data_IF_027727856998
#
_entry.id   IF_027727856998
#
_cell.length_a   1.000
_cell.length_b   1.000
_cell.length_c   1.000
_cell.angle_alpha   90.00
_cell.angle_beta   90.00
_cell.angle_gamma   90.00
#
_symmetry.space_group_name_H-M   'P 1'
#
loop_
_entity.id
_entity.type
_entity.pdbx_description
1 polymer ?
#
# COMPACT_ATOMS: atom_id res chain seq x y z
N UNK A 1 2.37 28.80 19.96
CA UNK A 1 3.11 27.86 19.28
C UNK A 1 3.20 26.51 19.47
N UNK A 2 2.74 25.44 19.14
CA UNK A 2 2.60 24.65 18.96
C UNK A 2 3.94 23.68 18.21
N UNK A 3 4.71 22.97 18.84
CA UNK A 3 5.61 22.63 18.52
C UNK A 3 5.35 20.89 18.95
N UNK A 4 4.96 20.08 17.02
CA UNK A 4 4.39 18.76 17.21
C UNK A 4 6.05 18.16 17.17
N UNK A 5 6.65 17.75 17.95
CA UNK A 5 7.46 17.14 17.32
C UNK A 5 7.74 15.78 17.08
N UNK A 6 7.42 15.56 15.77
CA UNK A 6 7.86 14.55 15.01
C UNK A 6 9.14 13.39 15.73
N UNK A 7 8.60 13.17 16.66
CA UNK A 7 9.89 11.86 17.29
C UNK A 7 9.70 10.25 16.00
N UNK A 8 10.67 10.75 15.08
CA UNK A 8 11.24 9.40 14.50
C UNK A 8 12.02 8.53 15.21
N UNK A 9 11.37 7.66 15.74
CA UNK A 9 11.86 6.00 16.26
C UNK A 9 12.14 5.65 17.61
N UNK A 10 10.92 5.96 18.61
CA UNK A 10 10.90 4.80 19.65
C UNK A 10 9.40 3.98 19.13
N UNK A 11 9.93 2.27 19.09
CA UNK A 11 9.54 1.47 19.14
C UNK A 11 8.75 0.97 20.33
N UNK A 12 7.55 1.43 20.92
CA UNK A 12 7.06 0.79 22.26
C UNK A 12 6.80 -0.34 22.16
N UNK A 13 7.06 -0.86 23.15
CA UNK A 13 6.76 -2.30 23.09
C UNK A 13 5.94 -3.12 22.72
N UNK A 14 4.64 -2.52 22.98
CA UNK A 14 3.45 -2.80 22.95
C UNK A 14 2.64 -2.74 21.58
N UNK A 15 3.98 -2.36 20.21
CA UNK A 15 3.59 -2.38 18.63
C UNK A 15 5.10 -3.79 18.36
N UNK A 16 5.28 -4.43 18.70
CA UNK A 16 6.11 -5.66 18.44
C UNK A 16 5.65 -5.74 17.46
N UNK A 17 6.01 -5.13 15.94
CA UNK A 17 5.99 -5.59 15.12
C UNK A 17 4.90 -7.15 14.14
N UNK A 18 3.46 -6.18 14.66
CA UNK A 18 2.54 -7.04 14.48
C UNK A 18 2.05 -7.58 12.95
N UNK A 19 2.70 -7.91 12.35
CA UNK A 19 2.42 -8.59 11.18
C UNK A 19 1.59 -9.95 11.45
N UNK A 20 0.47 -10.08 11.29
CA UNK A 20 -0.25 -10.95 10.74
C UNK A 20 -1.27 -11.14 10.07
N UNK A 21 -0.91 -12.00 9.58
CA UNK A 21 -1.68 -12.85 8.24
C UNK A 21 -3.09 -13.24 8.26
N UNK A 22 -3.63 -12.62 7.11
CA UNK A 22 -5.48 -13.34 6.72
C UNK A 22 -5.39 -14.62 6.25
N UNK A 23 -6.31 -14.87 5.95
CA UNK A 23 -6.62 -16.15 5.23
C UNK A 23 -5.24 -15.97 3.59
N UNK A 24 -4.76 -16.78 3.12
CA UNK A 24 -3.96 -16.88 1.91
C UNK A 24 -3.82 -18.10 1.23
N UNK A 25 -4.26 -17.93 0.08
CA UNK A 25 -3.80 -18.88 -0.96
C UNK A 25 -2.75 -19.21 -1.83
N UNK A 26 -2.55 -20.37 -2.35
CA UNK A 26 -1.29 -20.25 -2.95
C UNK A 26 -2.00 -19.91 -4.55
N UNK A 27 -0.99 -19.33 -5.17
CA UNK A 27 -1.02 -18.40 -6.82
C UNK A 27 -0.17 -19.59 -7.23
N UNK A 28 -0.94 -20.30 -8.13
CA UNK A 28 -0.84 -20.84 -9.23
C UNK A 28 -0.19 -20.24 -10.72
N UNK A 29 -0.65 -19.12 -11.32
CA UNK A 29 -0.48 -18.32 -12.16
C UNK A 29 1.30 -17.86 -11.77
N UNK A 30 2.09 -17.61 -12.85
CA UNK A 30 2.91 -17.47 -13.04
C UNK A 30 3.13 -15.84 -12.78
N UNK A 31 2.58 -15.21 -14.09
CA UNK A 31 1.96 -14.08 -13.80
C UNK A 31 2.31 -12.49 -12.88
N UNK A 32 2.15 -13.40 -11.67
CA UNK A 32 2.42 -12.82 -10.48
C UNK A 32 3.91 -12.71 -9.91
N UNK A 33 4.28 -14.14 -10.53
CA UNK A 33 5.66 -13.88 -10.11
C UNK A 33 7.10 -12.85 -10.89
N UNK A 34 6.05 -13.07 -12.28
CA UNK A 34 6.97 -12.12 -13.23
C UNK A 34 6.50 -10.60 -13.20
N UNK A 35 5.53 -10.36 -12.16
CA UNK A 35 5.39 -9.16 -11.93
C UNK A 35 6.12 -8.87 -10.66
N UNK A 36 6.81 -9.56 -9.84
CA UNK A 36 7.57 -9.16 -9.07
C UNK A 36 8.66 -9.66 -9.28
N UNK A 37 9.11 -10.29 -10.39
CA UNK A 37 10.73 -10.34 -10.62
C UNK A 37 10.83 -9.05 -11.32
N UNK A 38 10.30 -8.82 -12.76
CA UNK A 38 10.07 -7.36 -13.40
C UNK A 38 10.34 -6.10 -12.53
N UNK A 39 9.80 -6.12 -10.74
CA UNK A 39 9.32 -4.66 -10.65
C UNK A 39 10.73 -4.32 -9.47
N UNK A 40 11.12 -5.91 -9.12
CA UNK A 40 11.91 -5.79 -8.38
C UNK A 40 13.44 -6.19 -8.57
N UNK A 41 13.67 -6.25 -10.12
CA UNK A 41 15.32 -6.54 -10.71
C UNK A 41 15.12 -8.27 -10.16
N UNK A 42 14.75 -8.94 -10.00
CA UNK A 42 15.01 -10.16 -9.21
C UNK A 42 14.54 -11.50 -10.28
N UNK A 43 15.49 -12.90 -10.17
CA UNK A 43 14.90 -13.30 -11.23
C UNK A 43 13.89 -14.14 -10.59
N UNK A 44 13.23 -14.60 -11.65
CA UNK A 44 11.73 -15.69 -11.41
C UNK A 44 12.12 -16.51 -11.06
N UNK A 45 13.12 -17.15 -11.16
CA UNK A 45 13.83 -19.34 -10.55
C UNK A 45 13.60 -19.24 -9.51
N UNK A 46 14.22 -17.68 -8.76
CA UNK A 46 14.39 -17.46 -7.18
C UNK A 46 13.09 -17.31 -6.16
N UNK A 47 11.54 -16.50 -6.97
CA UNK A 47 10.10 -16.49 -6.41
C UNK A 47 9.84 -18.30 -6.25
N UNK A 48 9.89 -18.79 -5.71
CA UNK A 48 9.57 -20.87 -5.41
C UNK A 48 7.87 -20.49 -5.40
N UNK A 49 7.33 -19.87 -4.21
CA UNK A 49 6.01 -19.87 -3.84
C UNK A 49 5.41 -18.00 -4.10
N UNK A 50 4.14 -18.47 -4.30
CA UNK A 50 3.86 -16.88 -4.11
C UNK A 50 2.28 -17.28 -3.73
N UNK A 51 1.92 -16.60 -2.43
CA UNK A 51 0.56 -16.44 -1.93
C UNK A 51 -0.48 -15.23 -2.07
N UNK A 52 -1.34 -15.24 -2.37
CA UNK A 52 -2.94 -14.06 -2.16
C UNK A 52 -3.22 -14.28 -1.11
N UNK A 53 -2.49 -12.99 -0.23
CA UNK A 53 -3.64 -13.04 1.34
C UNK A 53 -5.30 -12.15 0.75
N UNK A 54 -5.92 -12.26 1.75
CA UNK A 54 -7.17 -11.71 1.43
C UNK A 54 -7.05 -10.05 2.40
N UNK A 55 -6.37 -10.42 3.96
CA UNK A 55 -6.11 -9.07 4.69
C UNK A 55 -4.70 -9.35 5.31
N UNK A 56 -4.07 -8.57 5.90
CA UNK A 56 -2.84 -7.96 6.56
C UNK A 56 -2.72 -7.42 7.86
N UNK A 57 -2.74 -7.17 9.11
CA UNK A 57 -2.59 -6.30 10.14
C UNK A 57 -0.81 -6.42 10.05
N UNK A 58 -0.81 -5.09 9.80
CA UNK A 58 0.90 -4.35 9.82
C UNK A 58 0.79 -3.38 10.36
N UNK A 59 1.64 -2.84 11.69
CA UNK A 59 1.25 -2.03 12.33
C UNK A 59 0.34 -1.23 13.50
N UNK A 60 -0.63 -2.56 13.63
CA UNK A 60 -1.77 -2.58 14.45
C UNK A 60 -2.88 -2.07 13.52
N UNK A 61 -2.56 -1.81 12.20
CA UNK A 61 -3.65 -1.46 11.16
C UNK A 61 -3.73 -3.06 10.11
N UNK A 62 -5.38 -2.71 10.26
CA UNK A 62 -5.98 -4.03 9.38
C UNK A 62 -6.47 -3.23 7.60
N UNK A 63 -5.11 -4.16 7.35
CA UNK A 63 -5.62 -3.63 5.69
C UNK A 63 -5.74 -4.47 4.66
N UNK A 64 -7.03 -4.13 4.09
CA UNK A 64 -8.10 -5.26 3.34
C UNK A 64 -7.87 -4.72 2.00
N UNK A 65 -7.75 -5.94 0.87
CA UNK A 65 -8.10 -5.97 -0.39
C UNK A 65 -9.00 -5.24 -0.87
N UNK A 66 -9.05 -4.25 -1.74
CA UNK A 66 -10.17 -3.90 -2.84
C UNK A 66 -11.28 -2.81 -1.73
N UNK A 67 -10.42 -2.18 -0.49
CA UNK A 67 -11.21 -1.66 0.55
C UNK A 67 -10.35 -0.49 1.35
N UNK A 68 -8.98 -0.64 0.84
CA UNK A 68 -8.18 0.38 1.60
C UNK A 68 -7.63 1.36 0.81
N UNK A 69 -7.79 2.42 1.03
CA UNK A 69 -6.62 3.66 0.19
C UNK A 69 -5.25 3.60 0.90
N UNK A 70 -4.49 3.80 0.01
CA UNK A 70 -3.02 3.86 1.13
C UNK A 70 -2.28 4.72 0.18
N UNK A 71 -1.64 5.91 1.49
CA UNK A 71 -0.33 6.57 0.52
C UNK A 71 0.80 5.90 0.69
N UNK A 72 1.24 5.50 -0.34
CA UNK A 72 2.27 4.30 -0.46
C UNK A 72 3.48 4.91 -0.81
N UNK A 73 3.63 6.19 -1.61
CA UNK A 73 5.07 6.45 -1.92
C UNK A 73 4.99 8.21 -1.89
N UNK A 74 6.33 9.01 -2.35
CA UNK A 74 6.24 10.44 -2.55
C UNK A 74 6.64 10.96 -3.58
N UNK A 75 6.03 11.60 -4.40
CA UNK A 75 6.68 11.65 -5.72
C UNK A 75 7.00 13.22 -6.09
N UNK A 76 7.87 13.51 -4.80
CA UNK A 76 9.07 14.70 -4.72
C UNK A 76 8.08 16.12 -4.49
N UNK A 77 7.10 15.88 -4.42
CA UNK A 77 5.85 17.46 -4.13
C UNK A 77 4.74 16.44 -3.51
N UNK A 78 4.02 15.78 -4.13
CA UNK A 78 2.78 14.84 -3.41
C UNK A 78 3.09 13.41 -3.17
N UNK A 79 2.25 13.45 -2.11
CA UNK A 79 2.09 11.48 -1.86
C UNK A 79 1.25 11.11 -3.12
N UNK A 80 1.73 9.87 -3.13
CA UNK A 80 1.10 9.31 -4.21
C UNK A 80 -0.41 8.02 -3.27
N UNK A 81 -1.72 7.89 -3.98
CA UNK A 81 -2.13 7.16 -3.20
C UNK A 81 -3.02 6.32 -4.23
N UNK A 82 -2.88 4.85 -3.78
CA UNK A 82 -3.91 3.69 -4.46
C UNK A 82 -4.46 3.42 -3.80
N UNK A 83 -6.07 2.33 -4.52
CA UNK A 83 -6.53 1.12 -3.79
C UNK A 83 -5.48 0.05 -3.61
N UNK A 84 -5.35 -0.31 -2.56
CA UNK A 84 -4.77 -2.33 -2.65
C UNK A 84 -5.54 -3.15 -3.28
N UNK A 85 -5.15 -3.49 -4.41
CA UNK A 85 -5.94 -4.64 -4.99
C UNK A 85 -5.73 -5.54 -4.94
N UNK A 86 -3.98 -6.10 -4.46
CA UNK A 86 -3.98 -7.32 -3.88
C UNK A 86 -2.56 -7.24 -3.04
N UNK A 87 -2.50 -8.39 -2.04
CA UNK A 87 -1.58 -8.86 -0.83
C UNK A 87 -0.86 -9.91 -1.37
N UNK A 88 0.43 -9.90 -1.97
CA UNK A 88 1.09 -11.14 -1.90
C UNK A 88 2.19 -11.38 -1.12
N UNK A 89 2.82 -12.32 -1.01
CA UNK A 89 3.43 -13.03 -0.10
C UNK A 89 4.59 -14.17 -0.64
N UNK A 90 5.83 -13.53 -0.64
CA UNK A 90 6.70 -15.19 -1.16
C UNK A 90 7.38 -15.62 0.36
N UNK A 91 7.55 -16.70 0.24
CA UNK A 91 8.52 -17.30 1.39
C UNK A 91 9.80 -17.79 0.41
N UNK A 92 10.89 -17.17 1.03
CA UNK A 92 11.92 -17.61 0.16
C UNK A 92 13.30 -17.25 1.46
N UNK A 93 13.70 -18.77 1.54
CA UNK A 93 15.20 -19.08 2.29
C UNK A 93 14.38 -18.79 3.99
N UNK A 94 12.95 -19.59 4.28
CA UNK A 94 12.42 -19.12 5.65
C UNK A 94 12.19 -17.67 5.93
N UNK A 95 12.37 -16.59 4.90
CA UNK A 95 12.26 -15.53 5.11
C UNK A 95 10.56 -15.03 4.05
N UNK A 96 9.83 -14.37 4.77
CA UNK A 96 8.85 -13.61 4.20
C UNK A 96 8.47 -12.40 3.89
N UNK A 97 8.50 -12.43 2.78
CA UNK A 97 8.25 -10.91 1.77
C UNK A 97 6.55 -10.58 1.32
N UNK A 98 6.33 -9.43 1.68
CA UNK A 98 5.10 -9.00 1.52
C UNK A 98 4.98 -7.65 0.55
N UNK A 99 4.49 -8.02 -0.52
CA UNK A 99 4.17 -7.08 -1.68
C UNK A 99 2.43 -6.58 -1.47
N UNK A 100 2.59 -4.77 -1.56
CA UNK A 100 1.45 -4.83 -2.10
C UNK A 100 0.56 -4.20 -3.44
N UNK A 101 0.02 -4.74 -4.10
CA UNK A 101 -0.35 -4.12 -5.83
C UNK A 101 -1.25 -3.69 -5.37
N UNK A 102 -0.80 -1.72 -6.08
CA UNK A 102 -1.79 -0.71 -6.13
C UNK A 102 -2.25 -0.46 -7.18
N UNK A 103 -3.37 -0.08 -7.49
CA UNK A 103 -4.19 0.98 -8.60
C UNK A 103 -4.00 2.13 -8.08
N UNK A 104 -3.10 2.83 -8.68
CA UNK A 104 -2.70 4.17 -8.89
C UNK A 104 -3.66 5.47 -8.90
N UNK A 105 -3.98 6.55 -8.08
CA UNK A 105 -4.68 7.20 -8.25
C UNK A 105 -3.60 8.43 -9.06
N UNK A 106 -4.21 9.63 -9.51
CA UNK A 106 -3.96 11.01 -9.74
C UNK A 106 -3.79 11.54 -8.55
N UNK A 107 -2.78 12.07 -7.82
CA UNK A 107 -2.92 13.51 -7.10
C UNK A 107 -2.82 15.05 -7.51
N UNK A 108 -3.43 15.47 -7.66
CA UNK A 108 -4.07 16.77 -7.87
C UNK A 108 -3.48 18.18 -7.07
N UNK A 109 -4.15 18.16 -6.16
CA UNK A 109 -3.58 19.34 -4.91
C UNK A 109 -3.86 18.59 -3.14
N UNK A 110 -3.44 19.46 -2.53
CA UNK A 110 -3.85 18.95 -0.78
C UNK A 110 -4.93 20.51 -0.89
N UNK A 111 -5.98 20.49 0.00
CA UNK A 111 -6.89 21.61 -0.01
C UNK A 111 -6.95 21.93 2.06
N UNK A 112 -6.31 22.70 2.08
CA UNK A 112 -6.70 23.12 3.39
C UNK A 112 -7.84 23.02 4.21
N UNK A 113 -8.91 23.46 3.56
CA UNK A 113 -10.38 23.25 3.96
C UNK A 113 -10.97 22.08 4.46
N UNK A 114 -10.79 21.06 3.59
CA UNK A 114 -11.04 19.54 3.62
C UNK A 114 -9.94 19.15 4.59
N UNK A 115 -8.80 19.77 5.01
CA UNK A 115 -7.40 18.67 5.15
C UNK A 115 -7.64 17.35 4.69
N UNK A 116 -7.33 17.43 3.21
CA UNK A 116 -7.47 16.42 2.31
C UNK A 116 -6.75 16.82 1.06
N UNK A 117 -6.32 15.55 0.68
CA UNK A 117 -5.96 15.26 -0.64
C UNK A 117 -6.71 15.40 -1.69
N UNK A 118 -7.14 15.96 -2.93
CA UNK A 118 -7.69 15.90 -4.04
C UNK A 118 -7.14 14.88 -5.29
N UNK A 119 -8.01 13.97 -5.25
CA UNK A 119 -7.20 12.61 -5.76
C UNK A 119 -8.20 12.14 -7.51
N UNK A 120 -7.73 11.73 -8.04
CA UNK A 120 -8.58 11.14 -9.38
C UNK A 120 -8.54 10.06 -10.25
N UNK A 121 -9.34 9.23 -10.40
CA UNK A 121 -8.98 8.00 -11.04
C UNK A 121 -8.38 8.48 -12.47
N UNK A 122 -7.16 7.56 -12.79
CA UNK A 122 -6.56 7.78 -13.73
C UNK A 122 -7.60 7.76 -15.10
N UNK A 123 -7.24 8.99 -16.06
CA UNK A 123 -7.99 8.57 -17.28
C UNK A 123 -8.05 7.62 -18.21
N UNK A 124 -6.81 7.07 -18.06
CA UNK A 124 -6.52 5.66 -18.91
C UNK A 124 -5.88 4.24 -18.09
N UNK A 125 -5.63 3.56 -18.40
CA UNK A 125 -5.75 1.82 -17.58
C UNK A 125 -4.51 2.32 -17.66
N UNK A 126 -3.63 2.68 -16.24
CA UNK A 126 -2.46 3.02 -15.71
C UNK A 126 -2.17 1.73 -15.21
N UNK A 127 -0.90 1.21 -15.39
CA UNK A 127 -0.30 -0.15 -14.32
C UNK A 127 -0.71 0.10 -13.45
N UNK A 128 -0.47 -1.07 -12.61
CA UNK A 128 -0.22 -1.76 -11.32
C UNK A 128 0.85 -1.18 -10.50
N UNK A 129 0.95 -0.58 -9.78
CA UNK A 129 2.16 -0.24 -8.88
C UNK A 129 2.50 -1.13 -8.05
N UNK A 130 3.44 -1.99 -7.41
CA UNK A 130 4.01 -2.70 -6.85
C UNK A 130 5.12 -2.67 -5.84
N UNK A 131 4.79 -2.42 -4.58
CA UNK A 131 5.37 -2.12 -3.46
C UNK A 131 5.55 -3.02 -2.48
N UNK A 132 6.30 -3.00 -1.37
CA UNK A 132 7.14 -4.05 -0.60
C UNK A 132 6.47 -3.41 0.77
N UNK A 133 5.89 -4.53 1.82
CA UNK A 133 5.41 -3.77 3.11
C UNK A 133 6.30 -2.46 3.59
N UNK A 134 7.64 -2.78 3.53
CA UNK A 134 8.33 -2.14 4.39
C UNK A 134 8.92 -0.42 3.81
N UNK A 135 8.37 -0.15 2.55
CA UNK A 135 8.70 0.60 2.09
C UNK A 135 7.15 1.95 1.94
N UNK A 136 6.10 1.29 2.56
CA UNK A 136 4.80 2.08 2.64
C UNK A 136 4.84 3.21 3.28
N UNK A 137 4.96 4.41 2.68
CA UNK A 137 4.62 5.75 3.40
C UNK A 137 3.57 5.92 4.46
N UNK A 138 2.35 5.37 4.63
CA UNK A 138 1.76 5.31 5.69
C UNK A 138 1.04 4.23 5.28
N UNK A 139 0.57 3.55 7.23
CA UNK A 139 0.09 2.50 7.18
C UNK A 139 -1.31 2.47 7.78
N UNK A 140 -1.98 3.60 7.46
CA UNK A 140 -3.49 3.68 7.85
C UNK A 140 -4.59 3.69 6.66
N UNK A 141 -5.51 3.35 6.50
CA UNK A 141 -6.43 3.11 5.50
C UNK A 141 -6.78 4.56 5.59
N UNK A 142 -6.59 5.28 4.09
CA UNK A 142 -7.64 6.64 4.07
C UNK A 142 -8.91 6.53 3.68
N UNK A 143 -9.43 7.50 4.29
CA UNK A 143 -11.19 7.32 3.96
C UNK A 143 -11.51 8.17 3.15
N UNK A 144 -12.04 8.00 1.85
CA UNK A 144 -12.57 8.64 0.63
C UNK A 144 -13.93 9.27 1.05
N UNK A 145 -13.75 10.65 0.97
CA UNK A 145 -14.91 11.50 0.59
C UNK A 145 -15.39 12.51 0.02
N UNK A 146 -16.43 12.69 -0.63
CA UNK A 146 -16.69 13.73 -1.19
C UNK A 146 -16.06 13.48 -2.92
N UNK A 147 -18.19 13.24 -3.46
CA UNK A 147 -17.62 13.06 -5.42
C UNK A 147 -18.49 14.12 -5.96
N UNK A 148 -17.86 15.08 -6.29
CA UNK A 148 -17.95 15.51 -7.72
C UNK A 148 -17.23 15.03 -9.05
N UNK A 149 -17.85 14.77 -10.17
CA UNK A 149 -16.82 14.90 -11.58
C UNK A 149 -15.35 13.83 -11.20
N UNK A 150 -15.78 13.06 -10.76
CA UNK A 150 -14.38 11.81 -10.77
C UNK A 150 -13.35 12.27 -9.65
N UNK A 151 -13.41 13.30 -8.81
CA UNK A 151 -12.59 13.90 -7.62
C UNK A 151 -13.33 13.35 -6.30
N UNK A 152 -12.18 12.82 -5.52
CA UNK A 152 -12.00 12.40 -4.26
C UNK A 152 -10.99 13.08 -3.30
N UNK A 153 -11.45 13.17 -1.82
CA UNK A 153 -10.48 13.08 -0.98
C UNK A 153 -10.25 12.53 0.12
N UNK A 154 -9.15 12.04 0.31
CA UNK A 154 -8.30 10.99 0.69
C UNK A 154 -8.10 12.40 2.30
N UNK A 155 -8.13 11.46 3.53
CA UNK A 155 -7.64 11.71 4.71
C UNK A 155 -7.53 10.93 5.94
N UNK A 156 -6.29 11.11 6.76
CA UNK A 156 -6.54 10.27 7.85
C UNK A 156 -7.35 10.73 9.00
N UNK A 157 -8.42 10.24 9.22
CA UNK A 157 -9.60 11.01 10.25
C UNK A 157 -9.14 10.72 11.80
#
# INVERSE_FOLDING_TARGET
>A
MYEASLNIGEQHSLFSNDLILGKFKAVVNNECKNSIAAFFVTNVDEINSVYALNWIIYNGQKLVKNRCEIAFGDNNILPEFGTLKDIWMTIENNTQRIYFVFEMFETIEYREDVQGFKIRKPGMAQGFELIRIQNIFLHVPLHAYFACDNFFYLSSI
#
